data_IF_219246649672
#
_entry.id   IF_219246649672
#
_cell.length_a   1.000
_cell.length_b   1.000
_cell.length_c   1.000
_cell.angle_alpha   90.00
_cell.angle_beta   90.00
_cell.angle_gamma   90.00
#
_symmetry.space_group_name_H-M   'P 1'
#
loop_
_entity.id
_entity.type
_entity.pdbx_description
1 polymer ?
#
# COMPACT_ATOMS: atom_id res chain seq x y z
N UNK A 1 -12.12 8.33 -18.06
CA UNK A 1 -11.29 7.44 -16.89
C UNK A 1 -11.82 7.55 -15.77
N UNK A 2 -11.11 6.24 -15.25
CA UNK A 2 -11.51 5.50 -14.09
C UNK A 2 -10.85 6.48 -12.90
N UNK A 3 -11.85 6.90 -11.67
CA UNK A 3 -11.24 7.52 -10.59
C UNK A 3 -11.40 6.62 -9.58
N UNK A 4 -10.30 5.63 -9.31
CA UNK A 4 -10.38 4.97 -8.84
C UNK A 4 -9.50 5.47 -6.75
N UNK A 5 -10.35 5.11 -5.68
CA UNK A 5 -9.92 5.36 -4.47
C UNK A 5 -8.35 5.41 -3.88
N UNK A 6 -7.66 4.28 -5.00
CA UNK A 6 -6.50 3.56 -4.40
C UNK A 6 -5.76 3.26 -5.71
N UNK A 7 -4.61 3.82 -6.02
CA UNK A 7 -3.51 2.63 -6.68
C UNK A 7 -1.86 1.84 -5.94
N UNK A 8 -2.45 0.31 -5.77
CA UNK A 8 -0.83 -0.14 -5.09
C UNK A 8 -0.20 -0.22 -6.24
N UNK A 9 1.37 0.81 -5.70
CA UNK A 9 2.05 0.12 -6.95
C UNK A 9 3.10 -0.63 -6.50
N UNK A 10 3.43 -2.05 -6.88
CA UNK A 10 3.55 -3.10 -6.86
C UNK A 10 5.24 -3.61 -7.25
N UNK A 11 6.24 -3.54 -7.08
CA UNK A 11 7.54 -3.96 -7.11
C UNK A 11 7.47 -5.42 -7.96
N UNK A 12 7.37 -6.17 -9.12
CA UNK A 12 7.64 -7.09 -9.67
C UNK A 12 8.37 -8.44 -8.69
N UNK A 13 8.07 -9.67 -7.77
CA UNK A 13 8.58 -10.10 -7.18
C UNK A 13 9.06 -11.48 -7.75
N UNK A 14 10.24 -12.00 -7.96
CA UNK A 14 10.88 -13.39 -8.78
C UNK A 14 10.17 -14.43 -8.18
N UNK A 15 9.58 -15.10 -8.75
CA UNK A 15 9.08 -16.73 -8.64
C UNK A 15 9.44 -17.83 -8.57
N UNK A 16 11.13 -17.42 -9.19
CA UNK A 16 11.61 -19.06 -9.16
C UNK A 16 11.65 -18.86 -10.72
N UNK A 17 12.78 -20.03 -11.06
CA UNK A 17 12.96 -20.43 -12.54
C UNK A 17 11.68 -20.88 -12.98
N UNK A 18 11.27 -20.88 -14.07
CA UNK A 18 10.20 -21.25 -15.11
C UNK A 18 10.74 -21.62 -16.16
N UNK A 19 10.30 -22.01 -17.22
CA UNK A 19 10.93 -22.42 -18.62
C UNK A 19 9.52 -21.46 -19.40
N UNK A 20 8.53 -20.71 -18.20
CA UNK A 20 7.64 -19.91 -19.40
C UNK A 20 8.04 -18.39 -18.88
N UNK A 21 9.36 -18.27 -18.33
CA UNK A 21 9.77 -16.65 -18.02
C UNK A 21 10.85 -16.99 -18.26
N UNK A 22 10.96 -15.34 -18.68
CA UNK A 22 12.94 -15.19 -18.65
C UNK A 22 13.01 -14.33 -17.30
N UNK A 23 12.05 -14.29 -16.07
CA UNK A 23 12.68 -12.74 -15.41
C UNK A 23 13.45 -13.19 -14.64
N UNK A 24 14.25 -12.58 -14.07
CA UNK A 24 15.27 -13.09 -13.48
C UNK A 24 15.84 -11.98 -11.57
N UNK A 25 16.06 -11.77 -11.19
CA UNK A 25 16.42 -11.58 -9.31
C UNK A 25 16.76 -9.99 -10.10
N UNK A 26 17.31 -10.24 -11.40
CA UNK A 26 17.65 -8.37 -11.78
C UNK A 26 16.88 -7.79 -12.34
N UNK A 27 15.78 -8.01 -12.63
CA UNK A 27 14.28 -7.70 -13.03
C UNK A 27 13.53 -6.82 -11.58
N UNK A 28 13.91 -7.49 -10.87
CA UNK A 28 13.50 -7.60 -9.53
C UNK A 28 13.55 -5.86 -9.20
N UNK A 29 12.81 -4.69 -9.15
CA UNK A 29 13.19 -3.50 -8.66
C UNK A 29 13.29 -3.26 -6.86
N UNK A 30 14.39 -2.38 -6.56
CA UNK A 30 14.71 -2.25 -5.42
C UNK A 30 13.31 -1.67 -5.23
N UNK A 31 13.46 -1.52 -3.69
CA UNK A 31 11.84 -0.21 -3.11
C UNK A 31 12.46 1.17 -3.14
N UNK A 32 13.59 1.07 -3.15
CA UNK A 32 13.75 3.16 -3.60
C UNK A 32 13.57 3.30 -5.08
N UNK A 33 14.16 2.32 -5.94
CA UNK A 33 13.64 2.53 -7.96
C UNK A 33 12.15 2.67 -7.89
N UNK A 34 11.50 1.71 -7.08
CA UNK A 34 9.34 1.80 -6.77
C UNK A 34 9.03 3.14 -6.11
N UNK A 35 9.62 3.52 -5.50
CA UNK A 35 9.59 5.14 -4.69
C UNK A 35 9.49 6.00 -5.97
N UNK A 36 10.91 6.24 -6.01
CA UNK A 36 11.25 7.05 -7.22
C UNK A 36 10.12 7.01 -8.65
N UNK A 37 10.15 5.84 -9.10
CA UNK A 37 8.92 5.69 -9.98
C UNK A 37 7.36 5.84 -9.66
N UNK A 38 7.38 6.69 -8.56
CA UNK A 38 6.18 6.54 -7.96
C UNK A 38 6.14 7.88 -8.00
N UNK A 39 6.84 8.65 -7.11
CA UNK A 39 6.94 9.87 -7.54
C UNK A 39 6.62 11.00 -8.26
N UNK A 40 7.27 10.31 -9.41
CA UNK A 40 7.90 10.76 -10.70
C UNK A 40 5.90 10.76 -11.33
N UNK A 41 5.25 9.83 -11.07
CA UNK A 41 3.81 8.92 -11.56
C UNK A 41 2.86 9.82 -11.02
N UNK A 42 2.86 10.18 -9.74
CA UNK A 42 2.06 11.06 -8.69
C UNK A 42 2.31 12.60 -9.69
N UNK A 43 3.09 12.73 -9.96
CA UNK A 43 2.71 14.16 -10.51
C UNK A 43 2.19 14.33 -11.96
N UNK A 44 1.73 12.96 -12.21
CA UNK A 44 1.22 12.80 -13.58
C UNK A 44 -0.68 13.02 -12.93
N UNK A 45 -0.73 13.06 -11.71
CA UNK A 45 -2.09 12.60 -10.78
C UNK A 45 -2.33 13.69 -9.98
N UNK A 46 -2.70 14.79 -10.31
CA UNK A 46 -3.22 15.50 -9.32
C UNK A 46 -4.31 15.50 -8.17
N UNK A 47 -4.65 14.78 -8.24
CA UNK A 47 -5.87 14.18 -7.49
C UNK A 47 -5.51 13.03 -6.13
N UNK A 48 -4.31 12.58 -6.74
CA UNK A 48 -3.52 11.59 -5.81
C UNK A 48 -2.17 12.33 -5.21
N UNK A 49 -2.12 11.24 -4.21
CA UNK A 49 -0.24 11.66 -3.31
C UNK A 49 -0.43 10.48 -2.50
N UNK A 50 0.61 10.09 -2.43
CA UNK A 50 1.79 8.79 -1.89
C UNK A 50 0.78 8.82 -0.22
N UNK A 51 0.65 7.89 0.07
CA UNK A 51 -0.19 7.93 1.24
C UNK A 51 0.47 6.37 2.36
N UNK A 52 1.06 5.76 2.00
CA UNK A 52 1.79 4.68 2.76
C UNK A 52 2.37 3.75 1.75
N UNK A 53 3.44 3.39 2.51
CA UNK A 53 4.41 1.99 1.94
C UNK A 53 4.48 1.23 2.90
N UNK A 54 5.14 0.28 2.30
CA UNK A 54 5.74 -1.36 2.65
C UNK A 54 6.40 -1.58 2.08
N UNK A 55 8.43 -1.76 2.62
CA UNK A 55 9.38 -2.14 2.02
C UNK A 55 9.13 -3.64 1.80
N UNK A 56 8.19 -3.90 2.76
CA UNK A 56 9.20 -5.69 2.78
C UNK A 56 8.25 -6.55 1.54
N UNK A 57 6.81 -5.82 1.40
CA UNK A 57 6.66 -6.02 -0.03
C UNK A 57 6.59 -5.68 -1.37
N UNK A 58 7.15 -4.84 -1.27
CA UNK A 58 7.57 -3.43 -2.17
C UNK A 58 6.88 -2.66 -2.81
N UNK A 59 5.87 -2.83 -2.10
CA UNK A 59 4.40 -2.08 -2.10
C UNK A 59 4.59 -0.35 -2.17
N UNK A 60 4.37 0.54 -2.58
CA UNK A 60 3.84 1.76 -2.37
C UNK A 60 2.33 2.26 -2.80
N UNK A 61 1.32 2.68 -1.96
CA UNK A 61 0.15 3.39 -1.56
C UNK A 61 -0.18 4.57 -2.42
N UNK A 62 -0.63 4.90 -3.32
CA UNK A 62 -1.10 5.98 -4.08
C UNK A 62 -3.01 6.32 -3.09
N UNK A 63 -3.03 7.10 -2.68
CA UNK A 63 -4.72 7.16 -2.31
C UNK A 63 -5.08 8.46 -2.96
N UNK A 64 -6.51 8.97 -3.53
CA UNK A 64 -6.74 10.06 -3.62
C UNK A 64 -7.15 11.43 -2.45
N UNK A 65 -6.65 12.02 -2.46
CA UNK A 65 -6.79 13.49 -1.59
C UNK A 65 -7.89 13.23 -0.79
N UNK A 66 -9.08 13.01 -1.11
CA UNK A 66 -10.41 12.92 -0.41
C UNK A 66 -9.79 12.49 0.90
N UNK A 67 -9.26 11.24 1.22
CA UNK A 67 -8.62 10.48 2.31
C UNK A 67 -7.57 10.83 3.33
N UNK A 68 -7.04 12.37 2.90
CA UNK A 68 -5.88 13.32 3.06
C UNK A 68 -7.20 14.42 4.27
N UNK A 69 -7.63 14.32 5.64
CA UNK A 69 -7.74 15.05 6.29
C UNK A 69 -7.23 15.71 7.48
N UNK A 70 -7.32 16.87 7.23
CA UNK A 70 -5.96 18.07 8.21
C UNK A 70 -4.96 17.66 7.85
N UNK A 71 -4.55 17.26 7.05
CA UNK A 71 -2.87 16.54 6.31
C UNK A 71 -2.53 15.45 6.88
N UNK A 72 -3.71 14.56 7.34
CA UNK A 72 -3.29 13.00 8.02
C UNK A 72 -3.96 12.01 6.95
N UNK A 73 -3.46 10.84 6.69
CA UNK A 73 -4.20 9.76 5.86
C UNK A 73 -4.99 9.24 6.58
N UNK A 74 -6.33 8.95 5.85
CA UNK A 74 -7.43 8.29 6.52
C UNK A 74 -7.80 6.83 5.17
N UNK A 75 -6.52 6.16 5.26
CA UNK A 75 -6.21 5.23 4.19
C UNK A 75 -6.47 3.48 4.54
N UNK A 76 -6.78 3.43 6.15
CA UNK A 76 -7.44 2.53 6.59
C UNK A 76 -8.67 1.87 6.90
N UNK A 77 -8.80 0.73 7.24
CA UNK A 77 -10.89 -0.40 6.80
C UNK A 77 -10.93 0.16 8.80
N UNK A 78 -11.85 1.13 8.90
CA UNK A 78 -12.34 0.84 10.33
C UNK A 78 -13.71 -0.32 10.22
N UNK A 79 -13.08 -1.62 10.52
CA UNK A 79 -13.94 -3.05 10.26
C UNK A 79 -15.08 -3.22 10.95
N UNK A 80 -15.42 -2.63 12.46
CA UNK A 80 -16.46 -2.96 12.54
C UNK A 80 -17.83 -1.40 12.52
N UNK A 81 -17.23 -0.24 11.58
CA UNK A 81 -17.87 0.26 11.10
C UNK A 81 -17.99 -0.08 9.73
N UNK A 82 -17.41 -1.18 8.82
CA UNK A 82 -17.66 -1.50 7.73
C UNK A 82 -18.66 -2.68 7.69
N UNK A 83 -18.29 -3.61 8.45
CA UNK A 83 -19.28 -4.31 9.11
C UNK A 83 -20.94 -4.53 9.24
N UNK A 84 -21.16 -2.93 10.00
CA UNK A 84 -22.07 -2.24 10.26
C UNK A 84 -22.38 -2.09 9.30
N UNK A 85 -22.14 -1.33 8.23
CA UNK A 85 -22.47 -0.66 6.72
C UNK A 85 -22.64 -1.92 6.12
N UNK A 86 -21.74 -2.89 5.74
CA UNK A 86 -22.39 -3.87 4.71
C UNK A 86 -23.43 -4.25 5.44
N UNK A 87 -24.21 -4.57 7.09
CA UNK A 87 -25.06 -5.36 7.24
C UNK A 87 -26.35 -4.74 7.15
N UNK A 88 -26.30 -2.80 7.18
CA UNK A 88 -27.16 -1.92 6.77
C UNK A 88 -27.61 -2.33 4.81
N UNK A 89 -26.55 -2.07 4.39
CA UNK A 89 -26.84 -2.51 2.66
C UNK A 89 -27.65 -4.00 2.28
N UNK A 90 -27.11 -4.57 2.70
CA UNK A 90 -27.66 -5.75 2.51
C UNK A 90 -28.91 -5.99 3.64
N UNK A 91 -29.41 -5.98 4.23
CA UNK A 91 -30.66 -5.75 4.90
C UNK A 91 -31.63 -4.71 4.36
N UNK A 92 -31.59 -3.94 3.61
CA UNK A 92 -32.13 -2.88 2.56
C UNK A 92 -32.14 -3.27 1.19
N UNK A 93 -31.54 -4.55 0.98
CA UNK A 93 -31.55 -4.61 -0.47
C UNK A 93 -30.87 -4.11 -1.62
N UNK A 94 -29.74 -3.42 -0.77
CA UNK A 94 -29.25 -2.28 -1.38
C UNK A 94 -29.47 -0.92 -1.13
N UNK A 95 -30.49 -0.26 -1.26
CA UNK A 95 -31.19 0.99 -0.51
C UNK A 95 -30.52 1.98 0.21
N UNK A 96 -29.96 1.12 1.32
CA UNK A 96 -28.78 2.04 2.13
C UNK A 96 -27.50 1.74 1.57
N UNK A 97 -27.04 2.63 0.49
CA UNK A 97 -25.53 2.40 0.09
C UNK A 97 -24.39 3.26 0.98
N UNK A 98 -23.34 3.00 0.79
CA UNK A 98 -22.30 3.60 1.55
C UNK A 98 -20.68 3.98 0.55
N UNK A 99 -20.10 4.42 1.23
CA UNK A 99 -18.54 5.20 0.47
C UNK A 99 -17.76 4.63 1.39
N UNK A 100 -16.64 4.56 0.61
CA UNK A 100 -15.16 4.20 1.64
C UNK A 100 -14.65 5.44 2.98
N UNK A 101 -15.13 6.71 2.35
CA UNK A 101 -15.31 7.86 3.07
C UNK A 101 -16.24 7.37 4.46
N UNK A 102 -17.00 6.22 4.62
CA UNK A 102 -17.99 6.27 5.44
C UNK A 102 -17.49 5.45 6.47
N UNK A 103 -16.34 4.59 5.97
CA UNK A 103 -15.35 3.39 7.14
C UNK A 103 -14.05 3.43 7.26
N UNK A 104 -13.42 4.98 6.71
CA UNK A 104 -12.02 4.92 6.39
C UNK A 104 -11.48 5.41 8.01
N UNK A 105 -10.10 5.21 8.52
CA UNK A 105 -9.77 5.05 9.48
C UNK A 105 -8.52 5.76 9.35
N UNK A 106 -8.26 6.76 10.41
CA UNK A 106 -6.30 7.06 10.33
C UNK A 106 -5.48 5.99 9.65
N UNK A 107 -4.59 6.38 8.83
CA UNK A 107 -3.19 5.23 8.46
C UNK A 107 -2.84 5.44 9.53
N UNK A 108 -2.09 4.30 9.94
CA UNK A 108 -1.06 3.74 10.92
C UNK A 108 0.46 4.98 11.27
N UNK A 109 0.80 5.59 12.16
CA UNK A 109 1.52 6.43 12.30
C UNK A 109 2.81 5.24 11.72
N UNK A 110 3.36 3.99 11.89
CA UNK A 110 4.17 2.98 11.10
C UNK A 110 4.05 2.93 9.51
N UNK A 111 2.60 2.92 9.36
CA UNK A 111 2.50 2.57 8.18
C UNK A 111 2.01 4.11 6.91
N UNK A 112 2.84 5.44 7.50
CA UNK A 112 2.56 6.36 6.36
C UNK A 112 3.76 6.56 5.98
N UNK A 113 4.04 6.96 4.36
CA UNK A 113 5.29 7.21 3.90
C UNK A 113 6.38 7.77 4.48
N UNK A 114 7.41 7.31 4.72
CA UNK A 114 8.41 8.13 5.66
C UNK A 114 8.47 7.71 6.54
N UNK A 115 7.56 6.57 7.60
CA UNK A 115 7.53 6.19 8.63
C UNK A 115 9.55 5.35 9.05
N UNK A 116 9.68 5.41 9.96
CA UNK A 116 10.68 4.62 10.58
C UNK A 116 10.40 3.19 10.38
N UNK A 117 9.49 2.94 10.49
CA UNK A 117 8.96 1.44 10.42
C UNK A 117 8.45 0.81 8.93
N UNK A 118 8.71 2.25 7.53
CA UNK A 118 8.32 1.47 6.16
C UNK A 118 7.68 0.56 5.77
N UNK A 119 6.08 0.60 6.98
CA UNK A 119 5.52 0.11 6.51
C UNK A 119 5.23 -1.26 7.19
N UNK A 120 5.79 -1.82 8.13
CA UNK A 120 6.03 -2.89 8.60
C UNK A 120 5.12 -2.79 9.96
N UNK A 121 4.35 -3.83 10.56
CA UNK A 121 3.58 -3.27 11.56
C UNK A 121 4.33 -4.24 12.83
N UNK A 122 5.21 -2.60 14.24
CA UNK A 122 5.45 -3.46 14.47
C UNK A 122 5.20 -3.98 15.72
N UNK A 123 3.97 -4.89 15.22
CA UNK A 123 3.72 -6.00 16.81
C UNK A 123 4.13 -7.20 15.75
N UNK A 124 4.95 -7.06 14.61
CA UNK A 124 5.02 -8.33 13.71
C UNK A 124 6.71 -8.66 14.34
N UNK A 125 7.07 -9.73 14.15
CA UNK A 125 8.40 -10.21 14.22
C UNK A 125 9.06 -10.08 12.80
N UNK A 126 10.39 -9.59 12.68
CA UNK A 126 10.90 -9.81 11.19
C UNK A 126 12.13 -10.86 11.18
N UNK A 127 11.49 -11.99 10.12
CA UNK A 127 12.68 -13.04 10.39
C UNK A 127 13.33 -13.09 9.31
N UNK A 128 14.84 -12.59 9.87
CA UNK A 128 16.13 -12.72 9.02
C UNK A 128 16.52 -14.50 8.62
N UNK A 129 16.96 -14.68 7.29
CA UNK A 129 17.40 -16.23 6.60
C UNK A 129 19.00 -16.32 7.92
N UNK A 130 19.27 -17.23 8.44
CA UNK A 130 20.51 -17.76 9.12
C UNK A 130 21.18 -18.03 7.92
N UNK A 131 22.58 -17.09 7.98
CA UNK A 131 23.52 -17.36 6.81
C UNK A 131 23.46 -16.56 5.50
N UNK A 132 22.42 -15.55 6.00
CA UNK A 132 22.40 -14.23 4.54
C UNK A 132 23.90 -13.35 4.60
N UNK A 133 25.04 -13.87 3.74
CA UNK A 133 25.95 -12.74 3.65
C UNK A 133 25.08 -11.85 3.81
N UNK A 134 25.68 -10.42 4.26
CA UNK A 134 25.31 -8.83 4.00
C UNK A 134 25.97 -8.76 2.47
N UNK A 135 25.32 -9.12 1.85
CA UNK A 135 25.46 -8.01 0.69
C UNK A 135 26.39 -6.20 0.51
N UNK A 136 26.88 -5.97 0.91
CA UNK A 136 27.61 -4.63 1.41
C UNK A 136 26.46 -4.16 0.09
N UNK A 137 25.54 -4.02 -0.22
CA UNK A 137 25.14 -3.41 -1.15
C UNK A 137 23.39 -3.02 -0.60
N UNK A 138 23.67 -2.01 0.77
CA UNK A 138 22.17 -1.16 1.03
C UNK A 138 21.43 -1.56 1.73
N UNK A 139 21.93 -1.78 2.78
CA UNK A 139 21.21 -2.00 4.00
C UNK A 139 21.73 -1.42 5.14
#
# INVERSE_FOLDING_TARGET
MGKPDFIEIKGVTYCGDSKASNLTMSNVPWHEEVVKFVQEFANELPDYEIAAEHEHSNCILLAHKKFKINNEWWTWIDYPKFHTLVARYTGSGGQMTFTAEDYMAKTPNWAVFGATEQGFDPKETRYFRKNAKKDIAGC
#
